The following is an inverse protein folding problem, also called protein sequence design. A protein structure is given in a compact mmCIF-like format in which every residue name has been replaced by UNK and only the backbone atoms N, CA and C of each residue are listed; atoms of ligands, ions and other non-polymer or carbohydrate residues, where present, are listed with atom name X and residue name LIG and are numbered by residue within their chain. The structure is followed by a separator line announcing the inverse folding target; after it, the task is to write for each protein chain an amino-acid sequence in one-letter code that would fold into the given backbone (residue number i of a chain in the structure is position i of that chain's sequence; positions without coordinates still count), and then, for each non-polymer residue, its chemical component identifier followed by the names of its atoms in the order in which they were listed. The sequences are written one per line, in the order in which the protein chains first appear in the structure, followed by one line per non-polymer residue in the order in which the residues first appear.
data_IF_562229767593
#
_entry.id   IF_562229767593
#
_cell.length_a   1.000
_cell.length_b   1.000
_cell.length_c   1.000
_cell.angle_alpha   90.00
_cell.angle_beta   90.00
_cell.angle_gamma   90.00
#
_symmetry.space_group_name_H-M   'P 1'
#
loop_
_entity.id
_entity.type
_entity.pdbx_description
1 polymer ?
#
# COMPACT_ATOMS: atom_id res chain seq x y z
N UNK A 1 17.75 6.25 8.67
CA UNK A 1 16.44 6.19 8.11
C UNK A 1 15.75 6.60 7.12
N UNK A 2 16.59 7.73 6.26
CA UNK A 2 16.22 7.84 4.88
C UNK A 2 15.64 7.28 4.05
N UNK A 3 16.12 5.72 3.99
CA UNK A 3 16.05 4.78 3.04
C UNK A 3 14.60 3.98 3.49
N UNK A 4 14.42 3.95 4.59
CA UNK A 4 12.58 3.19 4.87
C UNK A 4 11.92 4.46 4.75
N UNK A 5 11.97 5.92 5.00
CA UNK A 5 11.31 6.65 4.58
C UNK A 5 11.05 7.21 3.16
N UNK A 6 11.83 6.59 2.47
CA UNK A 6 11.87 6.80 0.90
C UNK A 6 11.03 5.81 0.81
N UNK A 7 11.50 4.05 1.12
CA UNK A 7 11.04 2.82 0.68
C UNK A 7 9.39 2.99 0.76
N UNK A 8 8.83 4.01 2.19
CA UNK A 8 7.47 4.18 2.43
C UNK A 8 6.92 4.69 1.69
N UNK A 9 7.27 6.09 1.33
CA UNK A 9 6.90 6.71 0.39
C UNK A 9 6.80 6.61 -1.21
N UNK A 10 7.83 5.89 -1.48
CA UNK A 10 7.40 4.94 -2.94
C UNK A 10 6.58 4.03 -3.13
N UNK A 11 6.35 3.45 -2.44
CA UNK A 11 4.87 2.35 -1.74
C UNK A 11 3.80 2.81 -1.64
N UNK A 12 3.62 4.01 -0.58
CA UNK A 12 2.22 4.25 -0.68
C UNK A 12 1.91 5.95 -2.05
N UNK A 13 2.96 6.34 -2.60
CA UNK A 13 2.03 6.82 -3.73
C UNK A 13 2.00 5.63 -5.03
N UNK A 14 2.79 4.20 -5.00
CA UNK A 14 2.45 3.36 -5.89
C UNK A 14 1.20 2.95 -5.85
N UNK A 15 0.20 3.34 -5.13
CA UNK A 15 -1.27 3.05 -4.50
C UNK A 15 -2.11 3.50 -5.74
N UNK A 16 -2.18 5.16 -4.62
CA UNK A 16 -2.88 5.56 -5.67
C UNK A 16 -2.74 5.99 -7.60
N UNK A 17 -1.39 5.41 -7.70
CA UNK A 17 -1.45 5.84 -9.24
C UNK A 17 -1.44 4.43 -9.95
N UNK A 18 -1.44 3.11 -9.25
CA UNK A 18 -1.68 2.12 -9.44
C UNK A 18 -3.05 2.10 -9.91
N UNK A 19 -4.10 2.55 -8.53
CA UNK A 19 -5.87 2.55 -8.45
C UNK A 19 -6.16 3.12 -10.12
N UNK A 20 -5.55 4.36 -10.03
CA UNK A 20 -5.85 5.52 -11.31
C UNK A 20 -5.38 5.02 -12.57
N UNK A 21 -4.50 4.48 -12.52
CA UNK A 21 -3.88 3.39 -14.02
C UNK A 21 -4.80 2.52 -14.43
N UNK A 22 -5.23 1.55 -13.37
CA UNK A 22 -6.31 0.57 -13.40
C UNK A 22 -7.26 0.78 -13.82
N UNK A 23 -8.44 2.06 -13.37
CA UNK A 23 -9.38 2.86 -13.51
C UNK A 23 -9.93 2.86 -15.09
N UNK A 24 -8.56 3.57 -15.81
CA UNK A 24 -8.04 3.89 -17.23
C UNK A 24 -7.93 2.82 -17.99
N UNK A 25 -8.00 1.45 -17.74
CA UNK A 25 -7.73 0.20 -18.47
C UNK A 25 -9.56 -0.25 -19.09
N UNK A 26 -9.25 -0.77 -20.46
CA UNK A 26 -10.22 -0.88 -21.06
C UNK A 26 -10.80 -2.29 -20.32
N UNK A 27 -10.06 -3.38 -20.67
CA UNK A 27 -10.83 -4.62 -19.96
C UNK A 27 -10.79 -4.90 -18.60
N UNK A 28 -11.58 -5.29 -17.88
CA UNK A 28 -11.45 -6.23 -16.06
C UNK A 28 -10.19 -7.01 -15.85
N UNK A 29 -9.59 -7.38 -16.99
CA UNK A 29 -8.51 -8.34 -16.15
C UNK A 29 -7.48 -7.32 -16.50
N UNK A 30 -7.36 -6.73 -17.11
CA UNK A 30 -6.59 -5.17 -17.15
C UNK A 30 -6.25 -4.13 -16.01
N UNK A 31 -7.65 -4.02 -15.70
CA UNK A 31 -8.04 -3.15 -13.95
C UNK A 31 -7.52 -4.12 -13.14
N UNK A 32 -7.78 -5.17 -13.04
CA UNK A 32 -7.49 -6.27 -12.06
C UNK A 32 -5.97 -6.34 -11.67
N UNK A 33 -4.93 -6.52 -12.71
CA UNK A 33 -3.53 -6.23 -12.57
C UNK A 33 -2.89 -4.96 -12.01
N UNK A 34 -3.62 -4.25 -12.18
CA UNK A 34 -2.86 -2.85 -11.71
C UNK A 34 -3.58 -2.96 -10.27
N UNK A 35 -5.26 -3.26 -9.94
CA UNK A 35 -5.34 -3.10 -8.57
C UNK A 35 -4.56 -4.43 -7.57
N UNK A 36 -3.87 -5.36 -8.27
CA UNK A 36 -3.07 -6.31 -7.12
C UNK A 36 -1.75 -5.67 -7.33
N UNK A 37 -1.36 -5.02 -8.24
CA UNK A 37 -0.08 -4.23 -7.54
C UNK A 37 -0.53 -2.87 -6.65
N UNK A 38 -1.31 -2.74 -6.90
CA UNK A 38 -1.62 -1.39 -5.83
C UNK A 38 -1.99 -2.44 -4.33
N UNK A 39 -2.56 -3.62 -4.12
CA UNK A 39 -2.73 -4.06 -2.94
C UNK A 39 -0.65 -5.09 -2.70
N UNK A 40 -0.35 -5.15 -3.75
CA UNK A 40 1.26 -5.29 -3.23
C UNK A 40 2.19 -4.11 -2.10
N UNK A 41 1.60 -2.75 -3.10
CA UNK A 41 2.28 -1.95 -2.76
C UNK A 41 1.65 -1.60 -1.18
N UNK A 42 0.51 -1.78 -1.02
CA UNK A 42 -0.22 -1.42 0.11
C UNK A 42 0.72 -2.36 1.36
N UNK A 43 0.54 -3.57 1.11
CA UNK A 43 1.08 -4.72 1.78
C UNK A 43 2.88 -4.35 2.53
N UNK A 44 3.46 -3.92 1.11
CA UNK A 44 4.37 -2.95 1.56
C UNK A 44 4.91 -1.88 2.46
N UNK A 45 3.69 -1.40 2.62
CA UNK A 45 3.97 0.18 3.37
C UNK A 45 3.51 -1.02 5.03
N UNK A 46 3.14 -1.67 5.17
CA UNK A 46 3.09 -2.40 5.92
C UNK A 46 3.87 -3.06 7.19
N UNK A 47 4.61 -3.43 5.72
CA UNK A 47 5.96 -4.25 6.07
C UNK A 47 6.91 -3.49 6.51
N UNK A 48 7.00 -1.99 5.89
CA UNK A 48 8.20 -1.22 6.21
C UNK A 48 7.55 -0.61 7.76
N UNK A 49 6.39 -0.15 7.97
CA UNK A 49 5.73 0.25 9.46
C UNK A 49 6.05 -0.57 10.22
N UNK A 50 6.02 -2.18 9.91
CA UNK A 50 6.33 -2.93 10.89
C UNK A 50 7.98 -2.65 11.55
N UNK A 51 8.95 -2.38 10.24
CA UNK A 51 10.23 -2.02 10.80
C UNK A 51 10.42 -0.74 11.28
N UNK A 52 9.86 0.12 10.47
CA UNK A 52 9.91 1.46 11.95
C UNK A 52 9.70 1.36 13.28
N UNK A 53 8.82 0.38 13.59
CA UNK A 53 8.61 0.22 14.55
C UNK A 53 9.21 -0.74 15.61
N UNK A 54 10.04 -1.72 15.14
CA UNK A 54 10.98 -2.41 15.62
C UNK A 54 12.07 -1.79 15.53
N UNK A 55 12.49 -1.09 15.25
CA UNK A 55 13.51 0.42 15.10
C UNK A 55 13.01 1.35 15.86
N UNK A 56 12.16 1.54 16.45
CA UNK A 56 11.91 2.69 17.42
C UNK A 56 11.99 3.54 16.99
N UNK A 57 11.56 3.88 15.50
CA UNK A 57 11.63 5.41 15.04
C UNK A 57 10.59 5.55 14.53
N UNK A 58 9.39 5.27 14.76
CA UNK A 58 7.90 5.95 14.57
C UNK A 58 7.33 5.31 16.07
N UNK A 59 5.92 6.41 16.27
CA UNK A 59 5.57 6.36 17.00
C UNK A 59 4.13 4.97 17.09
N UNK A 60 4.44 4.19 18.33
CA UNK A 60 3.79 2.83 17.88
C UNK A 60 2.00 3.11 17.75
N UNK A 61 1.36 4.33 18.48
CA UNK A 61 -0.13 4.65 18.05
C UNK A 61 -0.37 4.90 16.31
N UNK A 62 0.80 5.76 15.78
CA UNK A 62 0.56 6.27 14.86
C UNK A 62 0.60 5.07 13.53
N UNK A 63 1.39 4.04 13.84
CA UNK A 63 2.00 3.00 13.16
C UNK A 63 0.56 2.09 13.40
N UNK A 64 0.05 1.76 14.39
CA UNK A 64 -1.54 1.27 14.34
C UNK A 64 -2.33 1.48 13.93
N UNK A 65 -2.60 3.22 13.93
CA UNK A 65 -3.46 4.10 12.93
C UNK A 65 -3.29 4.18 11.87
N UNK A 66 -1.92 3.67 10.72
CA UNK A 66 -1.72 3.65 9.60
C UNK A 66 -2.33 2.09 9.15
N UNK A 67 -1.19 1.08 10.31
CA UNK A 67 -2.24 -0.25 9.43
C UNK A 67 -3.57 -0.29 9.48
N UNK A 68 -4.27 0.44 10.84
CA UNK A 68 -5.95 -0.13 9.84
C UNK A 68 -6.03 0.50 9.21
N UNK A 69 -5.81 1.23 8.27
CA UNK A 69 -6.06 2.30 6.98
C UNK A 69 -4.85 1.32 5.51
N UNK A 70 -4.12 0.65 6.07
CA UNK A 70 -3.66 -0.22 5.14
C UNK A 70 -4.63 -1.30 4.99
N UNK A 71 -4.96 -2.02 6.00
CA UNK A 71 -5.79 -3.04 6.33
C UNK A 71 -7.39 -2.84 5.48
N UNK A 72 -7.53 -1.88 5.43
CA UNK A 72 -9.05 -1.41 4.61
C UNK A 72 -8.55 -0.97 2.87
N UNK A 73 -7.22 -0.78 2.67
CA UNK A 73 -7.17 -0.61 1.15
C UNK A 73 -6.77 -2.00 0.47
N UNK A 74 -6.17 -3.09 1.52
CA UNK A 74 -6.19 -4.08 0.83
C UNK A 74 -7.33 -5.15 1.15
N UNK A 75 -8.61 -4.92 1.87
CA UNK A 75 -9.69 -5.56 1.97
C UNK A 75 -10.24 -5.12 0.79
N UNK A 76 -10.23 -3.54 0.26
CA UNK A 76 -10.97 -3.08 -0.84
C UNK A 76 -10.01 -3.60 -2.55
N UNK A 77 -8.83 -3.72 -2.54
CA UNK A 77 -8.25 -3.80 -3.52
C UNK A 77 -8.01 -5.30 -3.56
N UNK A 78 -7.97 -6.24 -2.98
CA UNK A 78 -8.11 -7.95 -2.71
C UNK A 78 -10.01 -7.90 -3.37
N UNK A 79 -11.35 -7.14 -3.63
CA UNK A 79 -12.05 -7.39 -4.54
C UNK A 79 -12.35 -6.59 -5.44
N UNK A 80 -11.25 -5.79 -5.78
CA UNK A 80 -10.96 -4.97 -7.64
C UNK A 80 -10.35 -5.97 -8.07
N UNK A 81 -9.15 -7.26 -7.14
CA UNK A 81 -8.71 -8.02 -8.59
C UNK A 81 -9.18 -8.73 -8.46
N UNK A 82 -10.53 -8.90 -8.52
CA UNK A 82 -11.41 -10.35 -8.91
C UNK A 82 -12.30 -9.94 -9.98
#
# INVERSE_FOLDING_TARGET
HAELTDQLRRATLSIPLNIAEGAGKPTHKDRARFHAIARGSAMECGAILDLLRLQALADEERVAEAKVLLVRLVAMLTRMCR
#
